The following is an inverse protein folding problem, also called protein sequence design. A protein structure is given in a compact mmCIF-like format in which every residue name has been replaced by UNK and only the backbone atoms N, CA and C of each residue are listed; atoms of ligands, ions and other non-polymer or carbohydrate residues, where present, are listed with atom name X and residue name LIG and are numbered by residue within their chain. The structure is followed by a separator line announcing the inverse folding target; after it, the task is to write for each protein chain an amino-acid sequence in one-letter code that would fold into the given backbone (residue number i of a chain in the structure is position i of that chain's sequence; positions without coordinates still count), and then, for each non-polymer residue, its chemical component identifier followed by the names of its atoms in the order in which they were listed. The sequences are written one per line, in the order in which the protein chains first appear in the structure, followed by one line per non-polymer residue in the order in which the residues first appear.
data_IF_226779359723
#
_entry.id   IF_226779359723
#
_cell.length_a   1.000
_cell.length_b   1.000
_cell.length_c   1.000
_cell.angle_alpha   90.00
_cell.angle_beta   90.00
_cell.angle_gamma   90.00
#
_symmetry.space_group_name_H-M   'P 1'
#
loop_
_entity.id
_entity.type
_entity.pdbx_description
1 polymer ?
#
# COMPACT_ATOMS: atom_id res chain seq x y z
N UNK A 1 -13.58 7.15 -18.97
CA UNK A 1 -14.51 6.44 -18.23
C UNK A 1 -15.44 5.40 -19.00
N UNK A 2 -15.96 5.35 -20.12
CA UNK A 2 -16.57 3.69 -20.70
C UNK A 2 -15.28 2.52 -20.68
N UNK A 3 -13.69 2.82 -20.90
CA UNK A 3 -13.22 1.80 -20.47
C UNK A 3 -13.17 1.01 -19.28
N UNK A 4 -13.78 1.78 -18.60
CA UNK A 4 -13.55 1.37 -16.48
C UNK A 4 -15.16 0.97 -16.18
N UNK A 5 -15.75 1.30 -17.05
CA UNK A 5 -17.19 0.48 -17.12
C UNK A 5 -17.27 -0.79 -17.52
N UNK A 6 -16.78 -0.93 -18.60
CA UNK A 6 -16.55 -2.25 -19.58
C UNK A 6 -15.96 -3.19 -18.65
N UNK A 7 -15.12 -3.18 -17.58
CA UNK A 7 -14.36 -3.96 -16.74
C UNK A 7 -15.01 -3.97 -15.09
N UNK A 8 -16.09 -3.02 -15.04
CA UNK A 8 -17.23 -3.44 -13.65
C UNK A 8 -17.02 -4.65 -13.23
N UNK A 9 -18.13 -5.27 -14.38
CA UNK A 9 -17.76 -7.20 -13.42
C UNK A 9 -16.25 -7.70 -13.07
N UNK A 10 -15.18 -7.07 -13.85
CA UNK A 10 -13.95 -8.23 -13.53
C UNK A 10 -13.76 -7.37 -12.08
N UNK A 11 -13.47 -6.78 -11.87
CA UNK A 11 -13.35 -5.45 -10.93
C UNK A 11 -13.98 -6.21 -9.20
N UNK A 12 -15.27 -6.41 -10.00
CA UNK A 12 -16.36 -6.97 -8.94
C UNK A 12 -15.97 -8.56 -8.42
N UNK A 13 -15.27 -9.16 -9.70
CA UNK A 13 -14.99 -10.58 -9.32
C UNK A 13 -13.14 -10.92 -8.46
N UNK A 14 -12.61 -9.50 -8.69
CA UNK A 14 -11.27 -9.55 -8.28
C UNK A 14 -11.25 -9.45 -6.80
N UNK A 15 -10.22 -9.86 -6.02
CA UNK A 15 -9.89 -9.50 -4.90
C UNK A 15 -9.42 -8.41 -3.91
N UNK A 16 -9.89 -7.43 -4.22
CA UNK A 16 -9.85 -6.24 -4.16
C UNK A 16 -11.03 -5.15 -3.22
N UNK A 17 -10.27 -4.32 -2.66
CA UNK A 17 -11.46 -3.10 -2.35
C UNK A 17 -11.75 -1.86 -2.78
N UNK A 18 -10.29 -1.41 -3.60
CA UNK A 18 -10.36 -0.11 -4.33
C UNK A 18 -10.20 -0.08 -5.35
N UNK A 19 -10.72 0.69 -6.41
CA UNK A 19 -10.39 0.66 -7.84
C UNK A 19 -10.05 2.45 -7.69
N UNK A 20 -8.59 2.28 -8.51
CA UNK A 20 -7.88 3.64 -8.51
C UNK A 20 -8.11 4.07 -10.02
N UNK A 21 -8.49 5.26 -10.55
CA UNK A 21 -8.32 5.59 -11.91
C UNK A 21 -6.86 7.26 -11.65
N UNK A 22 -6.88 7.72 -12.84
CA UNK A 22 -6.25 9.16 -12.95
C UNK A 22 -7.77 9.96 -13.37
N UNK A 23 -7.11 10.55 -12.65
CA UNK A 23 -8.30 11.79 -12.99
C UNK A 23 -7.75 12.99 -14.35
N UNK A 24 -8.63 12.62 -15.54
CA UNK A 24 -8.75 13.17 -16.80
C UNK A 24 -8.20 14.65 -16.70
N UNK A 25 -7.91 15.12 -17.33
CA UNK A 25 -7.16 16.54 -17.73
C UNK A 25 -8.47 17.59 -17.91
N UNK A 26 -9.39 17.10 -18.93
CA UNK A 26 -10.59 17.83 -19.57
C UNK A 26 -11.71 17.51 -18.53
N UNK A 27 -11.34 18.39 -17.52
CA UNK A 27 -13.08 18.78 -16.43
C UNK A 27 -13.75 19.40 -16.94
N UNK A 28 -15.17 18.58 -17.58
CA UNK A 28 -16.33 19.26 -17.73
C UNK A 28 -17.23 18.87 -17.11
N UNK A 29 -18.43 19.53 -16.80
CA UNK A 29 -19.64 18.88 -16.05
C UNK A 29 -19.98 17.34 -16.46
N UNK A 30 -20.11 17.29 -17.75
CA UNK A 30 -20.45 15.52 -18.01
C UNK A 30 -18.69 14.57 -17.24
N UNK A 31 -17.91 15.21 -17.68
CA UNK A 31 -16.74 14.00 -16.87
C UNK A 31 -16.96 13.94 -15.53
N UNK A 32 -17.25 15.24 -14.85
CA UNK A 32 -17.59 14.81 -13.05
C UNK A 32 -18.78 14.13 -13.23
N UNK A 33 -20.00 14.46 -13.59
CA UNK A 33 -21.12 13.28 -14.06
C UNK A 33 -20.50 12.15 -14.02
N UNK A 34 -20.14 11.68 -14.97
CA UNK A 34 -19.91 10.28 -14.70
C UNK A 34 -18.99 9.41 -14.22
N UNK A 35 -18.03 10.65 -13.56
CA UNK A 35 -17.13 10.36 -12.35
C UNK A 35 -18.27 9.93 -11.25
N UNK A 36 -19.18 10.86 -10.33
CA UNK A 36 -19.82 10.67 -9.69
C UNK A 36 -20.59 9.38 -9.87
N UNK A 37 -21.08 9.31 -10.86
CA UNK A 37 -21.83 7.96 -11.33
C UNK A 37 -21.22 6.86 -11.17
N UNK A 38 -20.17 6.43 -11.38
CA UNK A 38 -18.94 5.24 -11.26
C UNK A 38 -18.69 5.37 -9.88
N UNK A 39 -18.47 6.47 -9.12
CA UNK A 39 -18.66 6.37 -7.59
C UNK A 39 -19.18 5.89 -7.16
N UNK A 40 -20.95 5.89 -7.36
CA UNK A 40 -21.73 5.49 -6.61
C UNK A 40 -22.25 3.91 -7.01
N UNK A 41 -21.35 3.74 -7.97
CA UNK A 41 -21.81 2.06 -8.70
C UNK A 41 -20.57 1.43 -8.29
N UNK A 42 -19.48 1.89 -7.86
CA UNK A 42 -18.39 1.15 -7.36
C UNK A 42 -18.82 1.49 -5.48
N UNK A 43 -19.26 2.01 -4.85
CA UNK A 43 -19.72 2.04 -3.71
C UNK A 43 -20.98 0.71 -3.66
N UNK A 44 -21.85 0.37 -4.69
CA UNK A 44 -22.99 -0.44 -4.44
C UNK A 44 -22.30 -1.45 -4.53
N UNK A 45 -21.18 -1.69 -5.04
CA UNK A 45 -20.04 -3.32 -5.05
C UNK A 45 -19.32 -3.47 -4.45
N UNK A 46 -19.45 -2.72 -3.54
CA UNK A 46 -18.30 -2.90 -1.90
C UNK A 46 -16.64 -2.12 -1.99
N UNK A 47 -16.96 -1.43 -3.59
CA UNK A 47 -15.28 -1.25 -3.89
C UNK A 47 -15.46 0.56 -3.69
N UNK A 48 -14.37 0.50 -3.19
CA UNK A 48 -13.54 2.29 -2.62
C UNK A 48 -13.16 2.93 -4.12
N UNK A 49 -13.67 4.34 -4.56
CA UNK A 49 -13.13 5.02 -5.89
C UNK A 49 -12.38 5.51 -5.75
N UNK A 50 -10.37 5.27 -5.61
CA UNK A 50 -9.74 5.92 -5.47
C UNK A 50 -8.89 7.38 -6.77
N UNK A 51 -8.99 8.05 -6.36
CA UNK A 51 -8.77 9.31 -7.40
C UNK A 51 -7.07 9.67 -7.52
N UNK A 52 -6.23 9.55 -8.89
CA UNK A 52 -5.14 10.04 -8.62
C UNK A 52 -5.59 11.52 -9.46
N UNK A 53 -5.00 12.67 -8.27
CA UNK A 53 -5.34 13.73 -8.53
C UNK A 53 -4.35 14.80 -8.86
N UNK A 54 -3.69 15.72 -9.77
CA UNK A 54 -2.44 16.68 -10.20
C UNK A 54 -3.23 17.53 -10.47
N UNK A 55 -2.94 18.23 -8.65
CA UNK A 55 -3.25 19.73 -8.12
C UNK A 55 -3.10 21.02 -8.82
N UNK A 56 -1.97 20.80 -9.38
CA UNK A 56 -1.29 21.54 -10.95
C UNK A 56 -2.38 21.78 -11.98
N UNK A 57 -2.59 20.25 -12.82
CA UNK A 57 -3.74 20.23 -13.58
C UNK A 57 -5.29 20.39 -13.41
N UNK A 58 -5.48 20.54 -12.32
CA UNK A 58 -6.82 20.82 -11.64
C UNK A 58 -7.05 21.87 -11.53
N UNK A 59 -5.87 22.85 -11.20
CA UNK A 59 -6.15 24.32 -10.90
C UNK A 59 -6.00 24.98 -12.53
N UNK A 60 -5.07 24.58 -13.49
CA UNK A 60 -5.10 25.47 -14.29
C UNK A 60 -6.08 25.40 -14.80
N UNK A 61 -6.75 23.81 -15.21
CA UNK A 61 -8.43 23.69 -15.64
C UNK A 61 -9.40 24.73 -14.92
N UNK A 62 -9.57 25.44 -13.29
CA UNK A 62 -10.63 25.83 -12.92
C UNK A 62 -10.47 27.37 -13.70
N UNK A 63 -9.12 27.89 -13.17
CA UNK A 63 -8.71 29.38 -13.39
C UNK A 63 -9.06 29.09 -14.95
N UNK A 64 -9.61 28.59 -15.72
CA UNK A 64 -8.82 28.29 -17.69
C UNK A 64 -7.78 29.16 -18.12
N UNK A 65 -6.80 29.09 -17.49
CA UNK A 65 -5.39 29.67 -17.84
C UNK A 65 -4.40 28.72 -18.09
N UNK A 66 -3.41 29.00 -19.28
CA UNK A 66 -2.45 28.22 -20.01
C UNK A 66 -1.19 28.78 -19.50
N UNK A 67 -1.16 28.43 -18.03
CA UNK A 67 0.57 28.81 -17.28
C UNK A 67 1.30 27.99 -17.16
N UNK A 68 2.77 27.79 -18.09
CA UNK A 68 3.45 27.00 -18.24
C UNK A 68 4.12 27.48 -17.16
N UNK A 69 4.59 27.87 -15.77
CA UNK A 69 5.32 28.24 -15.01
C UNK A 69 4.94 28.46 -13.22
N UNK A 70 3.30 28.16 -13.12
CA UNK A 70 3.15 28.89 -12.32
C UNK A 70 3.50 27.91 -10.70
N UNK A 71 3.77 27.95 -9.52
CA UNK A 71 3.59 27.19 -8.25
C UNK A 71 2.74 26.99 -7.60
N UNK A 72 2.92 25.58 -7.13
CA UNK A 72 1.96 25.09 -6.23
C UNK A 72 1.84 26.38 -4.74
N UNK A 73 2.80 27.08 -4.41
CA UNK A 73 3.03 28.46 -4.08
C UNK A 73 1.98 29.32 -3.87
N UNK A 74 1.88 29.66 -5.15
CA UNK A 74 0.25 30.41 -5.25
C UNK A 74 -0.79 30.50 -4.19
N UNK A 75 -1.08 31.02 -3.50
CA UNK A 75 -2.28 30.89 -2.80
C UNK A 75 -3.71 31.12 -3.66
N UNK A 76 -3.86 31.54 -5.05
CA UNK A 76 -4.99 31.36 -6.01
C UNK A 76 -4.95 30.06 -6.02
N UNK A 77 -3.76 29.23 -6.66
CA UNK A 77 -3.79 27.91 -7.02
C UNK A 77 -3.74 27.37 -5.82
N UNK A 78 -3.76 26.97 -4.76
CA UNK A 78 -3.88 26.53 -3.45
C UNK A 78 -5.18 26.26 -3.26
N UNK A 79 -5.71 27.65 -3.53
CA UNK A 79 -7.69 27.67 -2.87
C UNK A 79 -8.08 26.74 -3.92
N UNK A 80 -8.22 27.33 -5.18
CA UNK A 80 -8.86 26.44 -6.56
C UNK A 80 -8.70 24.93 -6.04
N UNK A 81 -7.36 24.44 -5.66
CA UNK A 81 -6.66 22.75 -5.77
C UNK A 81 -7.39 22.09 -4.77
N UNK A 82 -7.87 22.70 -3.35
CA UNK A 82 -8.56 22.48 -2.06
C UNK A 82 -10.07 22.72 -2.24
N UNK A 83 -10.70 23.83 -2.88
CA UNK A 83 -11.87 24.17 -3.14
C UNK A 83 -12.68 23.07 -4.33
N UNK A 84 -11.89 22.17 -5.53
CA UNK A 84 -12.20 21.48 -6.14
C UNK A 84 -12.34 20.21 -5.17
N UNK A 85 -11.29 19.82 -4.19
CA UNK A 85 -11.24 18.38 -3.37
C UNK A 85 -12.39 18.49 -2.57
N UNK A 86 -12.28 19.80 -2.17
CA UNK A 86 -13.86 19.99 -1.10
C UNK A 86 -15.15 19.74 -1.99
N UNK A 87 -15.02 20.49 -3.11
CA UNK A 87 -16.37 19.92 -3.99
C UNK A 87 -16.33 18.58 -4.28
N UNK A 88 -15.53 17.52 -4.97
CA UNK A 88 -15.71 16.47 -4.75
C UNK A 88 -15.93 15.48 -3.49
N UNK A 89 -15.21 15.64 -2.55
CA UNK A 89 -15.90 15.38 -1.05
C UNK A 89 -17.16 15.32 -0.89
N UNK A 90 -17.55 16.70 -1.05
CA UNK A 90 -19.20 16.73 -1.15
C UNK A 90 -20.35 15.99 -1.94
N UNK A 91 -19.44 15.26 -3.07
CA UNK A 91 -20.06 14.27 -3.93
C UNK A 91 -19.95 12.97 -3.22
N UNK A 92 -19.16 12.73 -2.63
CA UNK A 92 -19.38 11.34 -1.99
C UNK A 92 -17.46 10.71 -2.06
N UNK A 93 -16.92 11.33 -2.90
CA UNK A 93 -15.38 10.74 -3.03
C UNK A 93 -14.99 10.88 -2.04
N UNK A 94 -14.01 10.17 -1.72
CA UNK A 94 -13.42 9.85 -0.11
C UNK A 94 -11.62 9.57 -0.08
N UNK A 95 -11.27 9.22 -1.26
CA UNK A 95 -10.01 8.61 -1.58
C UNK A 95 -9.78 9.70 -3.24
N UNK A 96 -8.12 9.95 -2.36
CA UNK A 96 -7.16 10.51 -3.20
C UNK A 96 -5.96 10.11 -3.67
N UNK A 97 -5.21 9.90 -4.44
CA UNK A 97 -3.72 9.50 -4.82
C UNK A 97 -3.26 10.78 -5.04
N UNK A 98 -2.16 11.21 -4.63
CA UNK A 98 -1.24 12.72 -4.79
C UNK A 98 -0.66 12.45 -6.06
N UNK A 99 -0.03 11.56 -6.29
CA UNK A 99 1.40 10.98 -7.12
C UNK A 99 2.33 11.34 -6.59
N UNK A 100 3.80 11.96 -6.96
CA UNK A 100 4.76 12.00 -6.65
C UNK A 100 4.05 13.42 -6.54
N UNK A 101 4.68 14.29 -4.95
CA UNK A 101 4.28 15.57 -4.69
C UNK A 101 5.47 16.35 -5.07
N UNK A 102 6.92 15.66 -6.12
CA UNK A 102 7.92 16.41 -6.18
C UNK A 102 7.17 17.47 -7.44
N UNK A 103 6.12 16.88 -8.19
CA UNK A 103 5.48 18.42 -9.26
C UNK A 103 5.06 19.77 -8.88
N UNK A 104 4.76 19.22 -7.68
CA UNK A 104 4.15 20.59 -6.81
C UNK A 104 5.58 21.85 -6.01
N UNK A 105 6.48 21.05 -5.76
CA UNK A 105 7.48 21.68 -5.62
C UNK A 105 8.32 22.04 -6.51
N UNK A 106 8.44 21.77 -7.70
CA UNK A 106 9.52 21.77 -9.07
C UNK A 106 10.31 22.85 -8.92
N UNK A 107 9.63 24.17 -9.19
CA UNK A 107 10.43 25.36 -8.97
C UNK A 107 10.96 25.90 -7.90
N UNK A 108 11.15 24.99 -6.29
CA UNK A 108 12.07 25.56 -5.42
C UNK A 108 12.10 24.17 -5.11
N UNK A 109 12.87 23.21 -5.19
CA UNK A 109 12.91 21.94 -4.83
C UNK A 109 13.66 21.85 -3.51
N UNK A 110 13.39 21.38 -2.26
CA UNK A 110 14.11 21.40 -0.87
C UNK A 110 13.08 20.09 -0.08
N UNK A 111 13.81 19.47 0.50
CA UNK A 111 13.20 18.53 1.87
C UNK A 111 12.11 19.21 2.57
N UNK A 112 12.83 20.06 2.90
CA UNK A 112 11.83 21.12 3.91
C UNK A 112 10.58 21.36 2.89
N UNK A 113 11.00 21.98 1.71
CA UNK A 113 9.38 22.42 1.10
C UNK A 113 8.48 21.24 0.49
N UNK A 114 9.12 20.03 0.54
CA UNK A 114 8.32 19.03 0.64
C UNK A 114 7.66 17.93 1.90
N UNK A 115 7.95 18.76 2.99
CA UNK A 115 7.81 18.45 4.12
C UNK A 115 6.34 19.52 4.21
N UNK A 116 6.53 20.51 3.91
CA UNK A 116 5.65 21.58 4.26
C UNK A 116 4.59 21.29 3.28
N UNK A 117 4.81 21.47 2.03
CA UNK A 117 3.52 21.09 0.88
C UNK A 117 2.72 19.68 1.05
N UNK A 118 3.66 18.42 1.80
CA UNK A 118 2.82 17.03 2.07
C UNK A 118 2.05 17.35 3.48
N UNK A 119 2.54 18.52 4.35
CA UNK A 119 1.39 19.22 5.55
C UNK A 119 0.15 19.54 5.11
N UNK A 120 0.88 20.47 4.67
CA UNK A 120 -0.60 21.41 3.81
C UNK A 120 -1.53 20.65 3.16
N UNK A 121 -0.94 19.85 2.50
CA UNK A 121 -2.39 18.71 1.80
C UNK A 121 -3.06 18.01 2.83
N UNK A 122 -2.62 17.30 3.86
CA UNK A 122 -3.04 16.27 4.89
C UNK A 122 -3.74 17.22 5.80
N UNK A 123 -3.52 18.70 6.08
CA UNK A 123 -4.56 19.73 7.44
C UNK A 123 -5.46 19.97 6.29
N UNK A 124 -5.36 20.01 5.11
CA UNK A 124 -6.52 20.65 4.24
C UNK A 124 -7.35 19.24 3.91
N UNK A 125 -7.21 18.35 3.73
CA UNK A 125 -7.88 16.99 3.47
C UNK A 125 -9.04 16.54 4.73
N UNK A 126 -8.13 16.36 5.64
CA UNK A 126 -8.80 16.48 7.00
C UNK A 126 -9.43 17.37 7.46
N UNK A 127 -9.87 18.86 7.32
CA UNK A 127 -10.98 19.43 7.32
C UNK A 127 -11.87 18.96 6.15
N UNK A 128 -11.43 18.34 5.50
CA UNK A 128 -13.24 18.03 4.66
C UNK A 128 -14.20 16.58 4.96
N UNK A 129 -13.29 15.64 5.85
CA UNK A 129 -13.68 14.28 6.66
C UNK A 129 -12.63 14.14 7.19
N UNK A 130 -12.42 13.32 8.50
CA UNK A 130 -12.12 12.11 9.16
C UNK A 130 -11.99 11.13 7.98
N UNK A 131 -12.76 10.33 7.42
CA UNK A 131 -12.89 9.55 6.65
C UNK A 131 -12.42 9.66 5.35
N UNK A 132 -11.93 10.58 5.02
CA UNK A 132 -10.95 10.97 3.44
C UNK A 132 -9.41 10.13 3.47
N UNK A 133 -9.66 9.23 2.89
CA UNK A 133 -7.92 8.44 2.29
C UNK A 133 -7.38 9.38 1.21
N UNK A 134 -5.93 9.69 2.12
CA UNK A 134 -4.61 10.33 1.17
C UNK A 134 -3.75 9.39 0.70
N UNK A 135 -3.44 9.32 -0.32
CA UNK A 135 -2.24 8.69 -0.59
C UNK A 135 -1.25 9.47 -1.40
N UNK A 136 0.08 9.44 -1.14
CA UNK A 136 1.01 10.44 -1.77
C UNK A 136 2.19 9.66 -2.05
N UNK A 137 3.23 9.61 -2.81
CA UNK A 137 4.28 9.08 -3.15
C UNK A 137 5.65 10.01 -2.93
N UNK A 138 6.06 9.57 -1.93
CA UNK A 138 7.50 10.23 -1.31
C UNK A 138 8.63 9.45 -2.12
N UNK A 139 9.10 8.79 -3.17
CA UNK A 139 10.16 7.86 -3.65
C UNK A 139 11.54 8.99 -3.83
N UNK A 140 11.06 10.14 -3.46
CA UNK A 140 12.46 11.33 -3.77
C UNK A 140 13.78 10.86 -2.75
N UNK A 141 14.45 10.50 -3.75
CA UNK A 141 15.77 10.16 -3.05
C UNK A 141 16.12 11.12 -2.09
N UNK A 142 16.80 10.38 -0.55
CA UNK A 142 17.25 11.35 0.67
C UNK A 142 16.29 12.21 1.87
N UNK A 143 14.86 11.91 1.50
CA UNK A 143 14.30 12.46 2.49
C UNK A 143 14.43 11.07 3.58
N UNK A 144 13.88 11.88 4.97
CA UNK A 144 13.95 10.52 6.36
C UNK A 144 12.35 10.79 5.83
N UNK A 145 11.90 9.49 5.96
CA UNK A 145 10.09 9.36 6.06
C UNK A 145 10.08 10.52 7.51
N UNK A 146 11.16 10.02 8.47
CA UNK A 146 10.33 10.43 9.81
C UNK A 146 10.21 11.82 10.03
N UNK A 147 11.03 13.24 8.92
CA UNK A 147 11.00 14.16 9.14
C UNK A 147 9.62 14.81 8.55
N UNK A 148 8.97 13.89 7.70
CA UNK A 148 8.07 13.80 7.44
C UNK A 148 6.51 13.52 7.79
N UNK A 149 6.85 12.81 9.00
CA UNK A 149 5.55 12.18 9.53
C UNK A 149 5.83 12.60 10.61
N UNK A 150 4.90 13.22 11.30
CA UNK A 150 4.59 13.98 12.47
C UNK A 150 4.49 12.71 13.12
N UNK A 151 4.23 11.96 13.45
CA UNK A 151 3.20 10.90 14.67
C UNK A 151 2.27 10.99 15.07
N UNK A 152 1.51 12.04 14.62
CA UNK A 152 0.00 12.48 14.59
C UNK A 152 -0.88 12.30 13.29
N UNK A 153 -1.60 11.31 13.47
CA UNK A 153 -2.23 11.04 11.73
C UNK A 153 -3.45 11.93 11.35
N UNK A 154 -3.41 13.04 12.13
CA UNK A 154 -4.53 14.42 12.07
C UNK A 154 -3.27 14.80 11.05
N UNK A 155 -2.16 15.34 10.99
CA UNK A 155 -1.36 15.45 9.78
C UNK A 155 -0.81 14.83 9.02
N UNK A 156 -0.33 13.47 9.02
CA UNK A 156 0.11 12.50 7.75
C UNK A 156 -0.92 12.04 6.94
N UNK A 157 -0.14 11.37 6.16
CA UNK A 157 -1.19 10.81 4.82
C UNK A 157 -1.68 10.03 5.52
N UNK A 158 -2.85 9.20 4.84
CA UNK A 158 -3.24 7.78 5.15
C UNK A 158 -2.58 6.75 4.89
N UNK A 159 -1.80 7.17 3.44
CA UNK A 159 -0.85 5.83 2.52
C UNK A 159 -0.14 6.88 1.81
N UNK A 160 1.59 6.10 2.50
CA UNK A 160 2.71 7.00 1.49
C UNK A 160 3.15 5.81 1.16
N UNK A 161 3.75 6.01 0.04
CA UNK A 161 3.63 4.97 -1.47
C UNK A 161 5.40 5.02 -1.51
N UNK A 162 6.55 3.89 -1.43
CA UNK A 162 7.16 3.54 -1.69
C UNK A 162 7.56 1.96 -2.61
N UNK A 163 7.74 1.48 -3.35
CA UNK A 163 8.10 0.37 -3.31
C UNK A 163 8.92 -0.78 -2.77
N UNK A 164 8.31 -1.46 -2.11
CA UNK A 164 9.06 -2.67 -1.06
C UNK A 164 9.30 -3.70 -1.97
N UNK A 165 10.95 -4.09 -1.64
CA UNK A 165 10.93 -5.59 -2.15
C UNK A 165 11.90 -6.15 -0.62
N UNK A 166 11.19 -7.01 -0.44
CA UNK A 166 12.01 -7.63 0.62
C UNK A 166 12.97 -8.17 0.72
N UNK A 167 13.60 -8.43 -0.66
CA UNK A 167 15.05 -8.95 -0.81
C UNK A 167 16.22 -8.02 -0.89
N UNK A 168 15.92 -7.02 -0.93
CA UNK A 168 16.01 -5.66 -0.89
C UNK A 168 16.40 -5.17 1.20
N UNK A 169 17.62 -4.84 1.61
CA UNK A 169 17.95 -4.78 3.13
C UNK A 169 17.44 -3.56 3.41
N UNK A 170 17.31 -2.29 2.25
CA UNK A 170 17.12 -1.01 2.62
C UNK A 170 14.89 -1.06 2.76
N UNK A 171 14.67 -1.86 1.98
CA UNK A 171 13.17 -2.14 2.06
C UNK A 171 13.01 -2.71 3.46
N UNK A 172 13.61 -3.20 4.27
CA UNK A 172 13.16 -4.49 5.45
C UNK A 172 13.74 -3.46 6.52
N UNK A 173 14.69 -2.72 6.33
CA UNK A 173 14.69 -1.74 7.43
C UNK A 173 14.10 -0.70 7.51
N UNK A 174 13.17 -0.24 6.06
CA UNK A 174 12.45 0.87 6.23
C UNK A 174 10.98 0.16 6.98
N UNK A 175 10.87 -1.16 6.65
CA UNK A 175 9.67 -1.80 7.22
C UNK A 175 9.56 -2.01 8.60
N UNK A 176 10.73 -2.52 9.40
CA UNK A 176 10.94 -2.11 10.83
C UNK A 176 10.70 -1.26 11.12
N UNK A 177 11.70 0.15 11.09
CA UNK A 177 11.45 1.22 11.76
C UNK A 177 10.06 1.58 11.69
N UNK A 178 9.25 1.93 10.62
CA UNK A 178 7.79 1.89 10.60
C UNK A 178 6.72 1.30 11.83
N UNK A 179 7.12 0.24 12.35
CA UNK A 179 6.80 -0.26 13.37
C UNK A 179 7.21 0.23 14.39
N UNK A 180 8.50 0.03 14.30
CA UNK A 180 8.70 0.65 15.74
C UNK A 180 8.62 2.34 16.58
N UNK A 181 8.47 3.10 15.55
CA UNK A 181 8.33 4.39 15.68
C UNK A 181 6.85 4.80 16.26
N UNK A 182 5.60 3.69 16.57
CA UNK A 182 4.68 4.22 16.72
C UNK A 182 3.59 4.85 15.47
N UNK A 183 4.52 5.40 14.36
CA UNK A 183 3.92 5.90 13.45
C UNK A 183 2.68 4.71 12.92
N UNK A 184 1.78 5.74 12.25
CA UNK A 184 0.56 5.53 11.21
C UNK A 184 0.69 5.74 10.08
N UNK A 185 1.99 4.99 9.76
CA UNK A 185 2.64 5.10 8.21
C UNK A 185 1.99 3.96 7.64
N UNK A 186 2.32 4.14 6.49
CA UNK A 186 1.26 3.10 5.16
C UNK A 186 1.53 3.53 4.43
N UNK A 187 2.23 2.23 3.52
CA UNK A 187 2.75 1.88 2.69
C UNK A 187 2.20 0.94 1.28
N UNK A 188 2.57 2.03 0.05
CA UNK A 188 2.13 1.61 -1.25
C UNK A 188 3.24 0.41 -1.61
N UNK A 189 2.49 -1.15 -0.97
CA UNK A 189 3.44 -1.96 -1.89
C UNK A 189 2.83 -1.95 -3.07
N UNK A 190 3.89 -0.99 -3.74
CA UNK A 190 3.96 -0.91 -5.50
C UNK A 190 5.16 -2.11 -6.04
N UNK A 191 4.35 -3.01 -6.83
CA UNK A 191 5.51 -3.89 -7.41
C UNK A 191 5.60 -3.51 -8.09
N UNK A 192 7.31 -2.88 -8.53
CA UNK A 192 7.83 -1.81 -9.16
C UNK A 192 7.84 -2.50 -11.11
N UNK A 193 7.14 -1.85 -11.54
CA UNK A 193 7.23 -2.30 -13.23
C UNK A 193 8.57 -2.97 -14.10
N UNK A 194 9.40 -3.17 -13.34
CA UNK A 194 11.00 -3.88 -13.67
C UNK A 194 10.35 -5.12 -13.75
N UNK A 195 9.54 -5.77 -12.67
CA UNK A 195 9.08 -7.29 -12.70
C UNK A 195 8.56 -8.39 -13.49
N UNK A 196 7.77 -7.44 -14.63
CA UNK A 196 7.07 -8.15 -15.35
C UNK A 196 7.72 -8.97 -16.22
N UNK A 197 9.12 -8.77 -16.72
CA UNK A 197 9.53 -9.90 -17.29
C UNK A 197 10.33 -11.56 -17.19
N UNK A 198 9.99 -11.29 -15.79
CA UNK A 198 10.57 -13.07 -14.66
C UNK A 198 9.77 -13.44 -13.73
N UNK A 199 7.60 -13.26 -13.66
CA UNK A 199 7.19 -13.39 -12.74
C UNK A 199 7.26 -15.14 -12.44
N UNK A 200 7.53 -15.67 -10.74
CA UNK A 200 7.68 -16.89 -10.50
C UNK A 200 6.31 -16.77 -9.28
N UNK A 201 5.24 -17.23 -9.64
CA UNK A 201 4.44 -17.72 -7.92
C UNK A 201 4.87 -17.25 -6.75
N UNK A 202 6.12 -18.52 -6.87
CA UNK A 202 6.79 -18.55 -5.16
C UNK A 202 7.55 -17.31 -4.77
N UNK A 203 8.05 -16.78 -5.87
CA UNK A 203 8.93 -15.47 -5.33
C UNK A 203 7.89 -14.12 -5.63
N UNK A 204 6.81 -14.62 -5.99
CA UNK A 204 5.70 -13.44 -5.72
C UNK A 204 4.54 -13.65 -4.61
N UNK A 205 4.38 -14.55 -4.12
CA UNK A 205 3.77 -14.99 -3.21
C UNK A 205 4.29 -15.07 -1.84
N UNK A 206 6.12 -15.17 -1.65
CA UNK A 206 6.41 -14.66 -0.42
C UNK A 206 6.94 -13.52 -0.40
N UNK A 207 6.78 -12.56 -1.39
CA UNK A 207 6.55 -11.07 -1.02
C UNK A 207 5.06 -10.81 0.01
N UNK A 208 4.07 -11.22 -0.93
CA UNK A 208 2.75 -10.85 -0.35
C UNK A 208 2.14 -11.70 1.01
N UNK A 209 3.17 -12.84 1.37
CA UNK A 209 3.40 -13.52 2.45
C UNK A 209 3.81 -12.46 3.41
N UNK A 210 4.57 -11.97 3.21
CA UNK A 210 5.45 -11.33 4.19
C UNK A 210 5.08 -9.92 4.65
N UNK A 211 4.07 -9.60 3.62
CA UNK A 211 3.66 -8.12 3.88
C UNK A 211 1.74 -8.23 4.41
N UNK A 212 1.41 -9.66 4.48
CA UNK A 212 -0.07 -9.95 4.71
C UNK A 212 -0.35 -9.30 6.14
N UNK A 213 0.58 -9.27 7.32
CA UNK A 213 0.15 -8.79 8.59
C UNK A 213 0.35 -7.21 8.74
N UNK A 214 0.73 -7.02 7.77
CA UNK A 214 1.28 -5.17 7.71
C UNK A 214 -0.04 -4.94 6.81
N UNK A 215 -0.36 -3.51 7.95
CA UNK A 215 -1.33 -2.65 7.93
C UNK A 215 -1.20 -1.59 6.24
N UNK A 216 -1.12 -2.05 4.85
CA UNK A 216 -0.41 -2.02 3.58
C UNK A 216 -1.30 -1.80 2.63
N UNK A 217 -1.86 -1.15 2.27
CA UNK A 217 -2.39 -1.39 0.83
C UNK A 217 -1.45 -2.38 -0.59
N UNK A 218 -1.99 -3.11 -0.85
CA UNK A 218 -1.51 -3.16 -2.03
C UNK A 218 -1.77 -2.93 -3.38
N UNK A 219 -0.78 -2.63 -4.49
CA UNK A 219 -1.30 -2.44 -5.33
C UNK A 219 -0.97 -2.56 -6.70
N UNK A 220 -2.15 -3.04 -7.30
CA UNK A 220 -1.29 -3.90 -8.57
C UNK A 220 -2.17 -3.02 -10.07
N UNK A 221 -1.58 -3.14 -10.70
CA UNK A 221 -1.57 -2.45 -12.41
C UNK A 221 -2.44 -3.34 -12.78
N UNK A 222 -3.88 -3.26 -13.19
CA UNK A 222 -4.75 -3.89 -14.56
C UNK A 222 -4.28 -4.09 -15.33
N UNK A 223 -3.21 -3.76 -15.89
CA UNK A 223 -2.56 -4.11 -17.08
C UNK A 223 -2.12 -5.58 -17.30
N UNK A 224 -1.77 -5.66 -16.19
CA UNK A 224 -0.81 -7.22 -16.28
C UNK A 224 -1.01 -8.29 -15.47
N UNK A 225 -0.85 -9.25 -16.77
CA UNK A 225 -0.78 -10.81 -16.93
C UNK A 225 -0.96 -12.08 -15.30
N UNK A 226 -0.48 -11.42 -14.41
CA UNK A 226 -0.15 -11.82 -13.28
C UNK A 226 -0.65 -12.23 -12.22
N UNK A 227 -2.07 -12.79 -12.49
CA UNK A 227 -3.24 -13.11 -11.26
C UNK A 227 -2.96 -14.21 -11.57
N UNK A 228 -2.77 -14.80 -13.41
CA UNK A 228 -3.27 -16.05 -13.47
C UNK A 228 -2.12 -16.80 -13.83
N UNK A 229 -0.87 -16.44 -12.70
CA UNK A 229 0.32 -17.44 -12.44
C UNK A 229 -0.02 -18.40 -11.65
N UNK A 230 0.04 -19.64 -11.93
CA UNK A 230 -0.13 -20.75 -11.28
C UNK A 230 0.86 -21.16 -10.81
N UNK A 231 0.78 -21.80 -9.65
CA UNK A 231 1.71 -22.17 -8.33
C UNK A 231 0.85 -23.53 -7.44
N UNK A 232 1.66 -24.11 -6.43
CA UNK A 232 1.31 -24.77 -5.82
C UNK A 232 0.29 -24.39 -5.07
N UNK A 233 -0.68 -23.09 -4.88
CA UNK A 233 -1.41 -23.06 -4.60
C UNK A 233 -2.21 -22.39 -5.48
N UNK A 234 -2.91 -23.46 -6.43
CA UNK A 234 -3.82 -22.70 -7.29
C UNK A 234 -3.43 -21.49 -8.33
N UNK A 235 -3.58 -19.99 -8.08
CA UNK A 235 -2.80 -18.86 -9.04
C UNK A 235 -2.78 -17.85 -8.20
N UNK A 236 -1.99 -16.81 -8.60
CA UNK A 236 -2.02 -15.67 -7.47
C UNK A 236 -3.17 -14.94 -7.43
N UNK A 237 -4.04 -15.04 -8.05
CA UNK A 237 -5.60 -14.67 -7.63
C UNK A 237 -5.81 -14.98 -6.75
N UNK A 238 -6.15 -16.54 -6.25
CA UNK A 238 -7.00 -16.96 -4.89
C UNK A 238 -5.64 -17.19 -4.04
N UNK A 239 -4.53 -17.03 -4.35
CA UNK A 239 -4.13 -16.53 -3.25
C UNK A 239 -3.98 -14.85 -2.40
N UNK A 240 -4.39 -13.87 -3.21
CA UNK A 240 -4.77 -12.93 -2.97
C UNK A 240 -5.85 -12.50 -2.01
N UNK A 241 -6.73 -13.72 -2.84
CA UNK A 241 -8.51 -13.93 -1.64
C UNK A 241 -7.72 -14.37 -0.44
N UNK A 242 -7.15 -15.54 -0.35
CA UNK A 242 -6.87 -15.25 1.33
C UNK A 242 -5.91 -14.31 1.86
N UNK A 243 -5.45 -13.78 1.46
CA UNK A 243 -4.58 -12.43 2.14
C UNK A 243 -5.57 -11.52 2.54
N UNK A 244 -6.90 -11.51 1.26
CA UNK A 244 -8.06 -10.19 1.92
C UNK A 244 -9.03 -10.81 2.85
N UNK A 245 -9.24 -11.54 2.95
CA UNK A 245 -9.77 -12.81 3.96
C UNK A 245 -9.04 -12.49 5.35
N UNK A 246 -7.74 -12.67 5.15
CA UNK A 246 -6.71 -12.40 6.63
C UNK A 246 -7.12 -11.17 6.99
N UNK A 247 -6.66 -10.12 6.36
CA UNK A 247 -6.32 -8.69 6.62
C UNK A 247 -8.12 -8.27 7.23
N UNK A 248 -9.02 -8.18 6.40
CA UNK A 248 -10.39 -8.47 6.70
C UNK A 248 -10.69 -8.67 8.12
N UNK A 249 -10.24 -9.96 8.49
CA UNK A 249 -10.26 -10.65 9.65
C UNK A 249 -9.39 -9.82 11.12
N UNK A 250 -8.32 -9.00 10.57
CA UNK A 250 -7.34 -8.37 11.56
C UNK A 250 -7.76 -6.94 11.64
N UNK A 251 -8.47 -6.07 10.25
CA UNK A 251 -8.16 -4.58 10.28
C UNK A 251 -8.57 -4.09 11.01
N UNK A 252 -9.06 -4.55 12.01
CA UNK A 252 -9.90 -3.39 13.26
C UNK A 252 -9.21 -4.09 15.00
N UNK A 253 -7.89 -4.74 13.94
CA UNK A 253 -7.48 -5.01 15.73
C UNK A 253 -5.80 -4.16 15.72
N UNK A 254 -5.35 -3.88 16.71
CA UNK A 254 -4.42 -2.78 17.01
C UNK A 254 -3.21 -3.94 16.82
N UNK A 255 -2.13 -3.52 16.03
CA UNK A 255 -0.59 -4.11 15.95
C UNK A 255 -0.02 -3.39 16.76
N UNK A 256 0.78 -4.26 17.56
CA UNK A 256 1.87 -3.84 18.60
C UNK A 256 3.42 -5.21 17.72
N UNK A 257 4.17 -4.61 18.93
CA UNK A 257 5.64 -5.59 19.68
C UNK A 257 5.56 -6.21 17.89
N UNK A 258 6.27 -5.40 16.84
CA UNK A 258 7.04 -6.12 16.19
C UNK A 258 8.53 -6.21 16.08
N UNK A 259 9.12 -7.42 16.01
CA UNK A 259 10.37 -8.04 16.42
C UNK A 259 10.62 -8.58 15.44
N UNK A 260 11.46 -8.28 14.36
CA UNK A 260 12.70 -9.12 13.20
C UNK A 260 13.44 -9.77 14.24
N UNK A 261 13.47 -11.50 14.16
CA UNK A 261 14.32 -12.49 15.10
C UNK A 261 15.51 -12.75 14.52
N UNK A 262 15.25 -13.43 13.58
CA UNK A 262 16.72 -13.76 12.49
C UNK A 262 17.73 -13.15 11.81
N UNK A 263 17.68 -11.98 12.42
CA UNK A 263 18.78 -10.90 12.08
C UNK A 263 19.97 -10.72 11.29
N UNK A 264 20.67 -12.26 11.89
CA UNK A 264 21.97 -12.40 11.51
C UNK A 264 21.95 -13.39 10.23
N UNK A 265 21.26 -13.62 9.94
CA UNK A 265 20.96 -14.76 8.15
C UNK A 265 20.32 -13.42 7.37
N UNK A 266 21.64 -13.61 6.49
CA UNK A 266 21.08 -12.50 4.85
C UNK A 266 20.09 -13.17 4.25
N UNK A 267 19.56 -14.71 4.30
CA UNK A 267 19.42 -15.50 3.62
C UNK A 267 17.37 -15.77 3.91
N UNK A 268 17.43 -15.18 5.15
CA UNK A 268 16.22 -15.48 5.55
C UNK A 268 15.54 -14.02 6.25
N UNK A 269 14.39 -13.70 5.85
CA UNK A 269 13.99 -12.46 6.60
C UNK A 269 12.71 -13.21 7.71
N UNK A 270 12.66 -12.61 8.88
CA UNK A 270 11.42 -13.08 9.65
C UNK A 270 11.35 -12.27 10.67
N UNK A 271 9.83 -11.72 11.26
CA UNK A 271 9.61 -11.24 12.22
C UNK A 271 8.47 -11.96 12.90
N UNK A 272 8.49 -11.40 14.14
CA UNK A 272 7.07 -11.15 15.04
C UNK A 272 6.07 -10.05 15.47
N UNK A 273 5.06 -10.44 15.36
CA UNK A 273 4.11 -9.10 15.23
C UNK A 273 2.90 -9.36 16.17
N UNK A 274 2.42 -8.93 17.13
CA UNK A 274 1.03 -8.95 17.69
C UNK A 274 0.13 -7.98 17.22
N UNK A 275 -0.87 -9.25 16.99
CA UNK A 275 -2.25 -8.49 16.43
C UNK A 275 -3.55 -8.73 17.34
N UNK A 276 -3.99 -7.65 18.03
CA UNK A 276 -4.52 -7.80 19.11
C UNK A 276 -4.05 -8.45 20.14
N UNK A 277 -4.69 -9.40 20.75
CA UNK A 277 -4.31 -11.00 21.78
C UNK A 277 -3.03 -11.81 20.81
N UNK A 278 -3.62 -11.91 19.71
CA UNK A 278 -2.64 -13.03 18.60
C UNK A 278 -1.22 -12.56 18.84
N UNK A 279 -0.58 -13.64 18.54
CA UNK A 279 0.92 -13.68 18.42
C UNK A 279 1.33 -14.30 16.78
N UNK A 280 1.44 -13.52 16.23
CA UNK A 280 2.02 -13.77 14.72
C UNK A 280 3.56 -14.28 14.45
N UNK A 281 3.94 -15.14 13.65
CA UNK A 281 5.18 -15.70 12.70
C UNK A 281 5.36 -15.45 11.87
N UNK A 282 6.14 -14.77 10.79
CA UNK A 282 6.21 -14.76 9.51
C UNK A 282 8.01 -15.13 9.60
N UNK A 283 7.89 -16.03 8.52
CA UNK A 283 9.55 -16.41 8.23
C UNK A 283 9.19 -16.81 6.64
N UNK A 284 10.67 -16.53 6.06
CA UNK A 284 10.83 -16.14 4.63
C UNK A 284 12.00 -17.01 3.90
N UNK A 285 12.02 -17.29 3.04
CA UNK A 285 13.36 -18.11 2.27
C UNK A 285 13.51 -16.56 1.22
N UNK A 286 14.81 -16.08 1.12
CA UNK A 286 14.81 -14.90 0.24
C UNK A 286 15.71 -15.70 -0.92
N UNK A 287 16.11 -17.24 -0.82
CA UNK A 287 16.91 -17.84 -1.86
C UNK A 287 16.16 -18.89 -2.75
N UNK A 288 17.39 -19.60 -3.70
CA UNK A 288 16.51 -20.34 -4.73
C UNK A 288 17.04 -21.60 -3.79
N UNK A 289 18.33 -21.95 -2.57
CA UNK A 289 17.93 -22.60 -2.19
C UNK A 289 17.27 -23.84 -1.05
N UNK A 290 17.38 -24.35 -0.34
CA UNK A 290 16.66 -24.96 0.50
C UNK A 290 17.55 -24.85 1.84
N UNK A 291 16.74 -23.79 3.10
CA UNK A 291 17.93 -23.85 4.17
C UNK A 291 17.14 -24.11 5.67
N UNK A 292 17.71 -25.19 6.32
CA UNK A 292 17.59 -25.49 7.38
C UNK A 292 17.13 -24.16 9.17
N UNK A 293 16.52 -24.27 9.44
CA UNK A 293 16.48 -22.86 10.11
C UNK A 293 15.80 -23.37 11.55
N UNK A 294 16.57 -23.64 12.89
CA UNK A 294 16.66 -23.99 14.41
C UNK A 294 15.51 -22.61 15.00
N UNK A 295 14.10 -22.86 14.46
CA UNK A 295 13.30 -22.13 14.69
C UNK A 295 13.29 -22.09 16.70
N UNK A 296 13.55 -23.22 17.11
CA UNK A 296 13.90 -23.13 18.94
C UNK A 296 14.60 -22.30 19.37
N UNK A 297 15.66 -21.96 18.45
CA UNK A 297 16.00 -20.77 18.85
C UNK A 297 15.63 -19.49 19.03
N UNK A 298 14.75 -19.43 18.66
CA UNK A 298 14.19 -18.32 18.57
C UNK A 298 12.73 -17.46 18.68
N UNK A 299 12.03 -18.87 19.35
CA UNK A 299 10.94 -18.70 19.48
C UNK A 299 10.32 -20.26 20.62
N UNK A 300 9.97 -19.61 21.17
CA UNK A 300 9.36 -20.17 22.66
C UNK A 300 7.84 -20.84 22.12
N UNK A 301 7.63 -22.41 22.86
CA UNK A 301 6.02 -22.71 22.33
C UNK A 301 6.05 -22.77 21.10
N UNK A 302 7.38 -23.37 20.09
CA UNK A 302 6.74 -23.24 19.02
C UNK A 302 5.54 -24.00 18.89
N UNK A 303 5.52 -25.25 19.04
CA UNK A 303 3.97 -26.24 18.81
C UNK A 303 2.96 -25.50 19.40
N UNK A 304 2.71 -24.51 19.81
CA UNK A 304 1.27 -24.03 19.99
C UNK A 304 1.25 -23.32 18.80
N UNK A 305 1.83 -22.83 17.92
CA UNK A 305 1.75 -22.29 16.65
C UNK A 305 1.18 -23.05 15.84
N UNK A 306 -0.11 -22.27 14.75
CA UNK A 306 -0.66 -23.09 13.80
C UNK A 306 -0.36 -22.09 12.40
N UNK A 307 -0.51 -23.13 11.17
CA UNK A 307 -0.24 -22.00 9.97
C UNK A 307 -1.51 -21.44 9.93
N UNK A 308 -1.23 -20.04 9.29
CA UNK A 308 -2.23 -19.70 9.32
C UNK A 308 -2.00 -19.28 7.25
N UNK A 309 -0.74 -18.70 6.43
CA UNK A 309 -0.78 -18.99 5.39
C UNK A 309 0.65 -19.54 5.30
N UNK A 310 1.16 -19.97 3.67
CA UNK A 310 1.88 -20.34 3.43
C UNK A 310 2.11 -20.36 1.72
N UNK A 311 3.27 -20.19 1.13
CA UNK A 311 2.99 -20.20 -0.27
C UNK A 311 3.12 -21.59 -0.49
N UNK A 312 3.52 -22.57 -0.31
CA UNK A 312 3.81 -24.01 -1.03
C UNK A 312 2.47 -25.13 -0.13
N UNK A 313 1.55 -24.07 -0.08
CA UNK A 313 0.39 -25.24 1.17
C UNK A 313 0.66 -25.29 2.32
N UNK A 314 0.23 -26.40 3.18
CA UNK A 314 0.28 -27.38 4.34
C UNK A 314 1.51 -27.08 5.03
N UNK A 315 2.01 -27.12 6.29
CA UNK A 315 2.56 -26.68 7.17
C UNK A 315 2.74 -27.17 9.04
N UNK A 316 3.62 -27.61 9.55
CA UNK A 316 3.46 -27.74 10.90
C UNK A 316 4.73 -27.16 10.98
N UNK A 317 4.53 -26.24 12.16
CA UNK A 317 6.21 -25.82 12.83
C UNK A 317 6.86 -26.86 13.86
N UNK A 318 8.03 -27.01 13.45
CA UNK A 318 8.49 -27.67 14.25
C UNK A 318 9.95 -27.16 14.92
N UNK A 319 10.73 -28.24 15.33
CA UNK A 319 11.97 -27.61 16.19
C UNK A 319 13.45 -26.84 15.05
N UNK A 320 13.08 -27.69 13.97
CA UNK A 320 14.14 -27.42 13.04
C UNK A 320 13.78 -27.46 11.34
N UNK A 321 12.89 -26.35 10.68
CA UNK A 321 12.22 -26.40 9.55
C UNK A 321 12.82 -26.31 8.67
N UNK A 322 13.11 -27.23 7.34
CA UNK A 322 13.54 -26.65 6.15
C UNK A 322 12.83 -26.19 5.48
N UNK A 323 12.75 -25.06 5.14
CA UNK A 323 12.16 -23.96 4.12
C UNK A 323 12.82 -23.73 2.57
N UNK A 324 11.62 -24.25 1.82
CA UNK A 324 12.16 -24.48 0.23
C UNK A 324 12.20 -23.13 -0.15
N UNK A 325 13.15 -23.52 -1.34
CA UNK A 325 13.18 -22.27 -2.51
C UNK A 325 12.02 -21.07 -2.06
N UNK A 326 12.58 -19.66 -2.05
CA UNK A 326 11.48 -18.97 -1.67
C UNK A 326 9.96 -18.99 -1.18
N UNK A 327 10.08 -20.20 0.19
CA UNK A 327 9.05 -20.47 0.93
C UNK A 327 8.40 -19.22 2.08
N UNK A 328 7.25 -19.00 2.00
CA UNK A 328 7.33 -17.80 3.23
C UNK A 328 5.59 -18.79 3.55
N UNK A 329 6.01 -18.44 5.24
CA UNK A 329 5.16 -18.97 6.10
C UNK A 329 5.01 -17.65 7.49
N UNK A 330 3.60 -17.73 7.73
CA UNK A 330 3.04 -17.22 8.81
C UNK A 330 2.32 -18.20 9.53
N UNK A 331 2.66 -18.15 10.87
CA UNK A 331 2.26 -19.07 11.99
C UNK A 331 1.24 -17.89 12.75
N UNK A 332 0.32 -18.48 13.39
CA UNK A 332 -0.44 -17.69 14.51
C UNK A 332 -0.50 -18.53 15.70
N UNK A 333 -0.68 -18.16 17.12
CA UNK A 333 -0.97 -18.71 18.47
C UNK A 333 -1.66 -17.63 19.39
N UNK A 334 -2.71 -17.58 19.68
CA UNK A 334 -3.53 -17.24 20.61
C UNK A 334 -3.10 -16.85 22.21
#
# INVERSE_FOLDING_TARGET
MNKIYEKIDLYKSMPIDTVKISLGNNLNEKYLEDLFSLNKKFASDNLLLMIKVNLLEVSKNLLGVNYKNESFDEPKIQKASFSFLNFLVKRGIRAFDFGDINYLVKNNPSDKKIIDTSRLINKNLRSLGKDVISLCDLSYKYIDLYDILTGDSDFDFSYICRPINIFDEQSRKLLKETYQNGGRISYKIGFSKSRSKNLSFVKESLILTSLTLLDLPLYIKDSESYFDVAGPIESIRDYLGEILKIKNNLHALPRKEFYEIIKKDKDIYSYSLKIGDNKFLFIGNLTQKEILVNISMYVSNYSEYKLLLGNYGKRTIVKNILLRSYEGLIFVRK
#
